data_IF_302053644834
#
_entry.id   IF_302053644834
#
_cell.length_a   1.000
_cell.length_b   1.000
_cell.length_c   1.000
_cell.angle_alpha   90.00
_cell.angle_beta   90.00
_cell.angle_gamma   90.00
#
_symmetry.space_group_name_H-M   'P 1'
#
loop_
_entity.id
_entity.type
_entity.pdbx_description
1 polymer ?
#
# COMPACT_ATOMS: atom_id res chain seq x y z
N UNK A 1 -3.22 9.67 18.38
CA UNK A 1 -2.66 11.14 18.60
C UNK A 1 -1.35 10.62 17.60
N UNK A 2 -1.44 11.52 16.47
CA UNK A 2 0.41 11.10 15.73
C UNK A 2 1.75 11.95 16.65
N UNK A 3 2.29 11.17 16.59
CA UNK A 3 3.32 12.16 17.84
C UNK A 3 4.27 12.69 16.56
N UNK A 4 4.10 12.69 15.45
CA UNK A 4 5.28 14.10 14.86
C UNK A 4 4.17 15.85 14.75
N UNK A 5 2.78 15.56 15.44
CA UNK A 5 2.62 16.91 15.92
C UNK A 5 3.18 17.09 17.36
N UNK A 6 3.36 16.45 17.98
CA UNK A 6 4.46 16.56 19.57
C UNK A 6 6.07 16.67 19.27
N UNK A 7 6.32 16.18 18.08
CA UNK A 7 8.05 16.57 17.76
C UNK A 7 8.01 17.87 16.77
N UNK A 8 7.22 17.98 15.51
CA UNK A 8 7.61 18.67 14.92
C UNK A 8 5.40 19.44 14.62
N UNK A 9 5.99 20.40 15.99
CA UNK A 9 4.31 21.53 15.77
C UNK A 9 3.93 21.86 14.58
N UNK A 10 4.47 22.62 13.33
CA UNK A 10 4.32 23.31 12.46
C UNK A 10 4.57 22.41 10.79
N UNK A 11 4.83 20.94 11.40
CA UNK A 11 4.78 20.01 10.22
C UNK A 11 3.44 20.00 9.23
N UNK A 12 3.72 19.96 8.13
CA UNK A 12 2.12 19.70 7.50
C UNK A 12 1.99 18.40 6.99
N UNK A 13 1.50 17.79 8.07
CA UNK A 13 1.14 16.29 7.64
C UNK A 13 0.22 15.63 6.72
N UNK A 14 0.22 15.36 5.38
CA UNK A 14 -0.39 14.93 4.47
C UNK A 14 -0.67 13.34 4.04
N UNK A 15 0.31 12.44 5.15
CA UNK A 15 -0.37 11.01 4.66
C UNK A 15 0.19 10.92 5.96
N UNK A 16 0.60 9.20 6.28
CA UNK A 16 1.27 8.56 7.30
C UNK A 16 1.59 7.07 6.33
N UNK A 17 2.81 6.91 6.18
CA UNK A 17 3.03 5.73 5.60
C UNK A 17 2.71 3.94 6.65
N UNK A 18 2.68 4.53 7.85
CA UNK A 18 2.61 3.45 8.61
C UNK A 18 0.87 3.17 8.54
N UNK A 19 0.14 4.17 8.54
CA UNK A 19 -1.00 3.86 8.24
C UNK A 19 -1.57 3.61 7.25
N UNK A 20 -0.96 3.93 5.98
CA UNK A 20 -1.30 3.03 4.71
C UNK A 20 -0.85 1.93 4.77
N UNK A 21 0.50 1.26 5.15
CA UNK A 21 0.42 -0.50 4.99
C UNK A 21 -0.03 -0.82 6.80
N UNK A 22 -0.73 -0.38 7.12
CA UNK A 22 -1.91 -0.83 8.30
C UNK A 22 -3.14 -1.21 6.77
N UNK A 23 -3.44 0.01 6.54
CA UNK A 23 -5.07 -0.54 5.96
C UNK A 23 -4.93 -1.67 4.44
N UNK A 24 -3.46 -1.33 4.10
CA UNK A 24 -3.00 -2.90 2.79
C UNK A 24 -3.27 -3.97 3.99
N UNK A 25 -2.86 -3.91 4.83
CA UNK A 25 -2.62 -5.26 6.04
C UNK A 25 -3.63 -5.78 6.15
N UNK A 26 -5.11 -4.59 6.69
CA UNK A 26 -6.10 -5.24 6.70
C UNK A 26 -6.84 -5.86 5.90
N UNK A 27 -7.30 -5.18 4.56
CA UNK A 27 -7.73 -5.62 3.32
C UNK A 27 -6.85 -7.20 2.77
N UNK A 28 -5.06 -7.57 3.58
CA UNK A 28 -4.65 -9.01 3.14
C UNK A 28 -5.77 -9.79 4.01
N UNK A 29 -5.73 -9.60 5.26
CA UNK A 29 -6.54 -9.98 6.47
C UNK A 29 -7.80 -10.47 5.59
N UNK A 30 -8.76 -9.08 5.42
CA UNK A 30 -10.56 -9.22 4.71
C UNK A 30 -10.22 -10.38 3.85
N UNK A 31 -9.27 -10.31 3.03
CA UNK A 31 -9.42 -11.33 2.03
C UNK A 31 -8.80 -13.05 1.93
N UNK A 32 -8.48 -12.89 3.30
CA UNK A 32 -8.77 -14.43 4.01
C UNK A 32 -6.69 -14.94 3.51
N UNK A 33 -5.84 -13.73 3.10
CA UNK A 33 -4.52 -13.83 2.42
C UNK A 33 -3.57 -13.33 3.51
N UNK A 34 -3.92 -13.73 4.68
CA UNK A 34 -2.70 -13.41 6.14
C UNK A 34 -1.61 -14.63 5.82
N UNK A 35 -2.11 -15.87 6.19
CA UNK A 35 -1.15 -17.34 5.90
C UNK A 35 -0.29 -16.86 4.76
N UNK A 36 -0.61 -16.81 3.27
CA UNK A 36 -0.21 -16.51 2.22
C UNK A 36 0.75 -15.89 2.60
N UNK A 37 0.49 -14.40 2.71
CA UNK A 37 1.60 -13.03 3.11
C UNK A 37 2.69 -13.77 3.89
N UNK A 38 2.72 -14.30 4.86
CA UNK A 38 3.11 -14.72 6.63
C UNK A 38 4.47 -15.59 5.98
N UNK A 39 3.91 -16.63 4.67
CA UNK A 39 4.47 -17.82 4.21
C UNK A 39 5.31 -17.72 2.76
N UNK A 40 4.63 -16.99 1.89
CA UNK A 40 5.08 -16.10 0.43
C UNK A 40 5.77 -14.57 0.47
N UNK A 41 7.65 -15.31 0.48
CA UNK A 41 8.11 -13.96 0.22
C UNK A 41 7.91 -13.31 -1.05
N UNK A 42 7.36 -13.42 -2.29
CA UNK A 42 7.45 -13.26 -3.52
C UNK A 42 5.65 -12.59 -3.55
N UNK A 43 4.73 -12.94 -2.86
CA UNK A 43 3.40 -12.29 -2.83
C UNK A 43 3.71 -11.19 -1.61
N UNK A 44 4.32 -11.91 -0.27
CA UNK A 44 4.53 -10.19 0.51
C UNK A 44 5.24 -9.22 -0.18
N UNK A 45 6.09 -9.16 -1.11
CA UNK A 45 6.97 -8.35 -1.51
C UNK A 45 5.80 -7.68 -2.38
N UNK A 46 5.12 -8.29 -3.57
CA UNK A 46 3.82 -7.99 -4.31
C UNK A 46 2.47 -6.98 -3.79
N UNK A 47 2.27 -7.34 -2.24
CA UNK A 47 1.64 -6.59 -1.72
C UNK A 47 2.20 -5.21 -0.67
N UNK A 48 3.56 -5.60 -0.75
CA UNK A 48 4.25 -4.10 -0.59
C UNK A 48 4.84 -2.94 -1.81
N UNK A 49 4.84 -3.52 -2.63
CA UNK A 49 5.01 -2.50 -3.52
C UNK A 49 3.30 -1.76 -4.28
N UNK A 50 2.37 -2.25 -3.88
CA UNK A 50 0.95 -1.15 -3.43
C UNK A 50 1.71 0.24 -2.79
N UNK A 51 1.67 0.07 -1.78
CA UNK A 51 2.52 1.36 -0.72
C UNK A 51 3.12 1.65 -0.84
N UNK A 52 4.61 1.42 -1.37
CA UNK A 52 5.10 1.97 -1.73
C UNK A 52 5.56 2.62 -2.83
N UNK A 53 4.25 2.83 -3.99
CA UNK A 53 3.85 4.29 -4.75
C UNK A 53 3.84 5.48 -4.34
N UNK A 54 3.48 5.57 -2.94
CA UNK A 54 3.92 6.83 -1.88
C UNK A 54 5.14 7.27 -1.71
N UNK A 55 5.83 6.52 -2.43
CA UNK A 55 7.67 7.37 -2.30
C UNK A 55 7.96 8.07 -4.11
N UNK A 56 6.98 7.93 -5.15
CA UNK A 56 6.91 7.97 -6.21
C UNK A 56 6.68 9.96 -6.09
N UNK A 57 7.30 10.28 -6.94
CA UNK A 57 6.46 11.16 -7.44
C UNK A 57 4.92 11.28 -8.36
N UNK A 58 4.27 12.68 -7.98
CA UNK A 58 2.70 12.31 -8.73
C UNK A 58 2.98 11.64 -9.93
N UNK A 59 3.51 12.36 -10.89
CA UNK A 59 3.76 12.09 -12.09
C UNK A 59 3.83 10.44 -12.84
N UNK A 60 4.90 9.82 -11.91
CA UNK A 60 4.79 8.06 -12.28
C UNK A 60 4.16 7.77 -10.96
N UNK A 61 3.05 8.03 -10.25
CA UNK A 61 2.66 7.28 -9.50
C UNK A 61 1.28 6.09 -11.00
N UNK A 62 0.60 6.49 -11.50
CA UNK A 62 -0.65 6.42 -12.43
C UNK A 62 0.35 5.00 -12.69
N UNK A 63 1.40 5.20 -13.80
CA UNK A 63 2.26 4.77 -14.33
C UNK A 63 2.73 3.48 -13.99
N UNK A 64 2.51 3.51 -12.88
CA UNK A 64 3.53 2.76 -11.79
C UNK A 64 2.47 1.51 -11.70
N UNK A 65 1.33 2.05 -11.12
CA UNK A 65 0.37 1.48 -10.19
C UNK A 65 -0.01 0.24 -11.93
N UNK A 66 -0.34 1.15 -12.72
CA UNK A 66 -0.53 0.26 -14.18
C UNK A 66 0.68 -0.78 -14.31
N UNK A 67 1.45 -1.04 -14.09
CA UNK A 67 2.65 -1.53 -14.46
C UNK A 67 2.32 -2.81 -13.40
N UNK A 68 2.02 -2.26 -12.41
CA UNK A 68 2.09 -3.33 -11.28
C UNK A 68 0.67 -4.49 -11.52
N UNK A 69 -0.20 -3.72 -12.29
CA UNK A 69 -1.61 -4.43 -12.70
C UNK A 69 -0.85 -5.72 -13.83
N UNK A 70 -0.11 -5.29 -14.66
CA UNK A 70 -0.05 -5.74 -15.51
C UNK A 70 1.00 -6.91 -15.36
N UNK A 71 2.18 -7.40 -14.17
CA UNK A 71 2.22 -8.20 -13.81
C UNK A 71 1.70 -9.30 -13.29
N UNK A 72 0.21 -9.35 -13.23
CA UNK A 72 -0.79 -10.24 -13.23
C UNK A 72 -0.77 -11.24 -11.92
N UNK A 73 -0.22 -10.46 -10.72
CA UNK A 73 0.18 -11.34 -9.86
C UNK A 73 -0.79 -12.17 -9.51
N UNK A 74 -0.82 -13.41 -8.96
CA UNK A 74 -2.23 -13.62 -8.26
C UNK A 74 -2.55 -13.51 -7.01
N UNK A 75 -3.82 -13.53 -6.83
CA UNK A 75 -4.37 -12.83 -5.46
C UNK A 75 -4.04 -11.71 -5.10
N UNK A 76 -3.56 -10.89 -5.91
CA UNK A 76 -3.31 -9.08 -5.66
C UNK A 76 -4.59 -8.26 -5.54
N UNK A 77 -5.10 -8.96 -6.75
CA UNK A 77 -6.90 -8.15 -7.42
C UNK A 77 -7.51 -7.39 -6.03
N UNK A 78 -7.77 -7.75 -5.14
CA UNK A 78 -8.75 -7.42 -3.91
C UNK A 78 -7.53 -6.16 -2.99
N UNK A 79 -6.72 -6.39 -3.48
CA UNK A 79 -5.73 -5.48 -2.26
C UNK A 79 -5.25 -3.95 -3.69
N UNK A 80 -5.10 -4.61 -5.25
CA UNK A 80 -5.20 -3.44 -5.96
C UNK A 80 -6.21 -2.85 -6.12
N UNK A 81 -7.46 -3.13 -6.23
CA UNK A 81 -8.71 -2.37 -6.51
C UNK A 81 -9.23 -1.93 -4.99
N UNK A 82 -8.56 -1.85 -4.10
CA UNK A 82 -8.44 -1.52 -2.96
C UNK A 82 -7.77 -0.29 -2.95
N UNK A 83 -6.78 -0.25 -3.70
CA UNK A 83 -5.69 0.81 -3.56
C UNK A 83 -6.29 2.12 -4.65
N UNK A 84 -6.70 0.90 -5.76
CA UNK A 84 -7.53 2.45 -7.35
C UNK A 84 -8.45 3.15 -6.36
N UNK A 85 -9.55 2.37 -5.88
CA UNK A 85 -10.50 3.24 -5.25
C UNK A 85 -10.63 4.19 -4.18
N UNK A 86 -9.40 4.06 -3.53
CA UNK A 86 -9.20 5.22 -2.34
C UNK A 86 -7.99 5.96 -2.24
N UNK A 87 -7.06 5.81 -3.09
CA UNK A 87 -5.71 6.23 -3.07
C UNK A 87 -5.20 6.48 -4.61
N UNK A 88 -5.55 5.84 -5.71
CA UNK A 88 -5.38 6.78 -6.76
C UNK A 88 -6.72 7.76 -7.38
#
# INVERSE_FOLDING_TARGET
MNTIRSCWPQSNVNGCFFHLTQNIYRQVQQAGFTTKYGNNEEYAHAVRMIPALAFLETNDIFSTFEDIGDLQIPDLDPLYNYFEDYYI
#
